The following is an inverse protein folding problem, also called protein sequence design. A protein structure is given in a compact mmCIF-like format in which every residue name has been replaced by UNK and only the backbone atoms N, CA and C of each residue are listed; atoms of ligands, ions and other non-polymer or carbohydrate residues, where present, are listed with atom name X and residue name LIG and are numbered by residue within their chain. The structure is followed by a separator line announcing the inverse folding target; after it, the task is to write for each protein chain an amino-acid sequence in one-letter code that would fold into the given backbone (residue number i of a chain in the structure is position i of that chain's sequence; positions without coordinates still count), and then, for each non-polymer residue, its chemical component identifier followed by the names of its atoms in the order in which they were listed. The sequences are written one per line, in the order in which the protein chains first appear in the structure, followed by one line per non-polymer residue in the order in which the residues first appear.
data_IF_708438413428
#
_entry.id   IF_708438413428
#
_cell.length_a   1.000
_cell.length_b   1.000
_cell.length_c   1.000
_cell.angle_alpha   90.00
_cell.angle_beta   90.00
_cell.angle_gamma   90.00
#
_symmetry.space_group_name_H-M   'P 1'
#
loop_
_entity.id
_entity.type
_entity.pdbx_description
1 polymer ?
#
# COMPACT_ATOMS: atom_id res chain seq x y z
N UNK A 1 -22.67 -1.23 1.59
CA UNK A 1 -22.50 -0.74 2.81
C UNK A 1 -22.30 -1.67 3.81
N UNK A 2 -21.10 -2.05 4.66
CA UNK A 2 -21.11 -3.42 4.95
C UNK A 2 -22.21 -3.69 6.22
N UNK A 3 -21.92 -4.43 6.45
CA UNK A 3 -23.22 -4.80 7.90
C UNK A 3 -22.48 -4.40 9.35
N UNK A 4 -21.09 -4.15 9.39
CA UNK A 4 -20.32 -3.69 10.35
C UNK A 4 -20.58 -2.12 10.18
N UNK A 5 -20.92 -1.44 9.49
CA UNK A 5 -21.44 0.36 9.41
C UNK A 5 -22.19 0.53 10.44
N UNK A 6 -23.74 -0.57 10.24
CA UNK A 6 -24.70 -0.73 11.15
C UNK A 6 -24.61 -1.20 12.26
N UNK A 7 -24.00 -2.07 12.25
CA UNK A 7 -24.20 -2.95 13.41
C UNK A 7 -22.47 -3.23 13.45
N UNK A 8 -21.52 -2.83 14.36
CA UNK A 8 -20.27 -2.57 14.90
C UNK A 8 -20.20 -4.02 15.93
N UNK A 9 -18.77 -4.67 16.06
CA UNK A 9 -18.74 -5.71 16.91
C UNK A 9 -17.99 -5.03 18.07
N UNK A 10 -18.64 -5.10 19.53
CA UNK A 10 -18.26 -5.11 20.36
C UNK A 10 -17.12 -5.89 21.11
N UNK A 11 -16.06 -5.18 21.38
CA UNK A 11 -14.63 -5.81 22.48
C UNK A 11 -15.23 -5.84 23.93
N UNK A 12 -14.06 -6.41 24.60
CA UNK A 12 -14.26 -6.88 25.72
C UNK A 12 -13.94 -5.83 26.77
N UNK A 13 -12.82 -4.97 25.83
CA UNK A 13 -12.28 -3.64 26.42
C UNK A 13 -13.67 -2.38 26.21
N UNK A 14 -14.53 -2.65 25.49
CA UNK A 14 -15.48 -1.49 24.79
C UNK A 14 -14.93 -1.14 23.69
N UNK A 15 -13.82 -1.54 23.11
CA UNK A 15 -13.90 -1.12 21.58
C UNK A 15 -14.71 -1.51 20.57
N UNK A 16 -15.06 -0.95 19.49
CA UNK A 16 -16.11 -1.44 18.28
C UNK A 16 -15.09 -1.40 17.53
N UNK A 17 -15.30 -3.06 16.61
CA UNK A 17 -15.22 -3.19 15.20
C UNK A 17 -16.34 -2.86 14.62
N UNK A 18 -15.41 -1.28 13.51
CA UNK A 18 -16.20 -0.54 12.75
C UNK A 18 -16.37 -1.37 11.09
N UNK A 19 -16.72 -0.34 10.01
CA UNK A 19 -16.57 -0.62 9.32
C UNK A 19 -15.09 -0.52 8.55
N UNK A 20 -14.49 0.42 9.37
CA UNK A 20 -13.03 1.06 8.94
C UNK A 20 -11.76 -0.09 9.80
N UNK A 21 -12.42 -0.42 10.66
CA UNK A 21 -11.69 -1.56 11.45
C UNK A 21 -11.43 -2.66 10.34
N UNK A 22 -12.38 -3.01 9.33
CA UNK A 22 -12.68 -4.13 8.70
C UNK A 22 -11.58 -3.94 7.52
N UNK A 23 -11.72 -2.51 6.91
CA UNK A 23 -11.23 -2.09 5.88
C UNK A 23 -9.51 -2.00 5.72
N UNK A 24 -8.98 -1.13 7.41
CA UNK A 24 -7.72 -1.64 7.76
C UNK A 24 -7.34 -3.02 7.81
N UNK A 25 -7.77 -3.95 8.01
CA UNK A 25 -7.23 -5.19 8.24
C UNK A 25 -7.73 -5.69 7.29
N UNK A 26 -8.16 -5.51 5.51
CA UNK A 26 -8.15 -5.65 4.61
C UNK A 26 -7.42 -5.92 4.13
N UNK A 27 -6.38 -4.00 4.07
CA UNK A 27 -5.22 -3.17 3.32
C UNK A 27 -4.61 -4.35 3.79
N UNK A 28 -4.03 -4.51 5.32
CA UNK A 28 -2.74 -4.71 5.81
C UNK A 28 -2.48 -6.36 5.48
N UNK A 29 -3.85 -7.11 5.38
CA UNK A 29 -3.69 -8.19 4.54
C UNK A 29 -3.18 -8.28 3.17
N UNK A 30 -3.10 -7.68 2.43
CA UNK A 30 -3.34 -7.34 1.05
C UNK A 30 -1.41 -7.24 0.72
N UNK A 31 -0.81 -6.56 1.31
CA UNK A 31 0.32 -6.64 1.21
C UNK A 31 1.44 -7.67 1.48
N UNK A 32 1.39 -8.03 1.78
CA UNK A 32 1.78 -9.98 1.85
C UNK A 32 0.91 -10.69 2.14
N UNK A 33 0.89 -11.94 0.98
CA UNK A 33 -0.70 -12.71 0.55
C UNK A 33 0.10 -13.75 1.46
N UNK A 34 1.19 -14.67 1.61
CA UNK A 34 1.49 -15.62 2.24
C UNK A 34 0.85 -15.76 4.17
N UNK A 35 0.88 -14.59 4.51
CA UNK A 35 0.74 -14.57 5.86
C UNK A 35 -0.41 -13.98 5.94
N UNK A 36 -0.74 -12.52 5.40
CA UNK A 36 -2.10 -11.84 5.49
C UNK A 36 -3.28 -12.40 4.96
N UNK A 37 -3.35 -13.28 3.91
CA UNK A 37 -4.74 -13.77 3.44
C UNK A 37 -5.21 -14.88 4.95
N UNK A 38 -4.00 -16.09 4.89
CA UNK A 38 -4.73 -16.66 6.14
C UNK A 38 -5.20 -16.43 7.21
N UNK A 39 -4.67 -15.29 7.63
CA UNK A 39 -5.06 -14.32 8.68
C UNK A 39 -6.39 -13.34 8.89
N UNK A 40 -6.41 -13.05 7.37
CA UNK A 40 -7.83 -12.06 6.84
C UNK A 40 -8.95 -13.20 7.05
N UNK A 41 -8.88 -14.56 6.49
CA UNK A 41 -9.53 -15.56 6.36
C UNK A 41 -10.10 -16.33 7.88
N UNK A 42 -9.15 -16.26 8.64
CA UNK A 42 -9.38 -16.39 10.26
C UNK A 42 -10.38 -15.51 10.82
N UNK A 43 -9.95 -14.29 10.46
CA UNK A 43 -10.81 -12.98 11.38
C UNK A 43 -11.80 -12.53 10.95
N UNK A 44 -12.39 -13.17 9.17
CA UNK A 44 -13.77 -12.82 8.69
C UNK A 44 -14.35 -14.18 9.25
N UNK A 45 -14.31 -15.03 9.53
CA UNK A 45 -14.75 -16.48 10.20
C UNK A 45 -15.08 -16.71 11.37
N UNK A 46 -14.35 -15.27 12.60
CA UNK A 46 -14.62 -15.13 13.35
C UNK A 46 -15.43 -13.70 13.41
N UNK A 47 -15.43 -13.21 12.48
CA UNK A 47 -16.77 -11.64 12.58
C UNK A 47 -17.61 -11.86 12.01
N UNK A 48 -18.01 -12.99 11.93
CA UNK A 48 -19.50 -13.87 11.12
C UNK A 48 -20.00 -14.32 12.51
N UNK A 49 -19.37 -14.47 12.94
CA UNK A 49 -19.81 -15.85 14.65
C UNK A 49 -19.88 -14.01 15.93
N UNK A 50 -19.76 -13.02 15.39
CA UNK A 50 -19.98 -12.06 16.43
C UNK A 50 -18.55 -11.31 17.10
N UNK A 51 -17.26 -12.22 16.82
CA UNK A 51 -15.89 -12.23 17.14
C UNK A 51 -15.49 -11.29 16.33
N UNK A 52 -14.68 -9.86 17.39
CA UNK A 52 -14.02 -8.95 16.60
C UNK A 52 -12.54 -8.90 16.35
N UNK A 53 -12.26 -9.26 17.81
CA UNK A 53 -10.67 -8.87 17.92
C UNK A 53 -9.46 -9.71 17.22
N UNK A 54 -9.45 -10.56 16.18
CA UNK A 54 -8.58 -10.57 15.11
C UNK A 54 -8.52 -9.39 14.44
N UNK A 55 -9.85 -8.92 13.73
CA UNK A 55 -9.84 -7.87 12.51
C UNK A 55 -9.45 -6.34 13.65
N UNK A 56 -9.52 -6.44 14.57
CA UNK A 56 -8.92 -5.43 15.53
C UNK A 56 -7.83 -5.56 15.48
N UNK A 57 -7.29 -6.93 16.25
CA UNK A 57 -5.41 -6.88 16.21
C UNK A 57 -5.05 -6.41 14.60
N UNK A 58 -5.19 -6.94 13.42
CA UNK A 58 -4.46 -6.35 12.26
C UNK A 58 -4.66 -5.35 11.81
N UNK A 59 -5.73 -4.24 12.42
CA UNK A 59 -5.83 -2.58 12.03
C UNK A 59 -4.68 -2.03 12.95
N UNK A 60 -4.58 -2.90 14.45
CA UNK A 60 -3.82 -2.43 15.51
C UNK A 60 -2.35 -2.60 15.06
N UNK A 61 -1.98 -3.39 14.72
CA UNK A 61 -0.79 -4.13 13.62
C UNK A 61 -0.50 -3.28 12.68
N UNK A 62 -1.21 -2.54 11.93
CA UNK A 62 -1.17 -1.82 10.31
C UNK A 62 -0.59 -0.20 11.23
N UNK A 63 -1.39 0.14 12.31
CA UNK A 63 -1.35 1.30 12.69
C UNK A 63 -0.10 1.17 13.64
N UNK A 64 0.39 0.63 14.04
CA UNK A 64 1.55 0.00 14.89
C UNK A 64 1.47 0.63 16.74
N UNK A 65 0.21 0.27 16.41
CA UNK A 65 -0.52 0.42 17.99
C UNK A 65 -0.59 -0.29 18.90
N UNK A 66 0.13 -1.20 20.28
CA UNK A 66 0.20 -2.09 21.22
C UNK A 66 -0.79 -2.00 21.64
N UNK A 67 -0.93 -3.26 22.79
CA UNK A 67 -1.27 -3.67 23.60
C UNK A 67 -2.02 -2.75 24.65
N UNK A 68 -0.98 -1.46 25.15
CA UNK A 68 -1.32 -0.74 26.09
C UNK A 68 -2.09 0.32 25.03
N UNK A 69 -1.99 0.33 24.03
CA UNK A 69 -2.56 1.50 23.20
C UNK A 69 -1.84 2.63 22.37
N UNK A 70 -0.64 2.71 23.11
CA UNK A 70 0.69 2.94 22.79
C UNK A 70 1.02 3.07 21.02
N UNK A 71 1.49 4.17 20.47
CA UNK A 71 1.64 4.08 19.10
C UNK A 71 3.02 4.45 18.99
N UNK A 72 3.68 3.11 18.58
CA UNK A 72 5.73 2.87 18.52
C UNK A 72 6.44 3.55 17.42
N UNK A 73 5.32 4.09 16.88
CA UNK A 73 5.92 5.15 15.81
C UNK A 73 5.21 6.09 15.41
N UNK A 74 5.95 7.17 14.92
CA UNK A 74 4.88 8.42 13.82
C UNK A 74 5.02 8.22 12.64
N UNK A 75 5.33 7.18 11.44
CA UNK A 75 4.71 6.69 10.27
C UNK A 75 3.81 7.36 9.74
N UNK A 76 2.45 7.28 10.42
CA UNK A 76 1.06 7.41 10.22
C UNK A 76 1.11 8.97 10.12
N UNK A 77 1.65 9.50 11.01
CA UNK A 77 1.74 11.50 11.42
C UNK A 77 2.54 11.46 10.13
N UNK A 78 3.51 11.18 9.98
CA UNK A 78 4.93 11.72 9.53
C UNK A 78 4.40 11.40 7.24
N UNK A 79 3.70 10.58 7.10
CA UNK A 79 3.47 10.29 5.81
C UNK A 79 2.50 11.42 5.33
N UNK A 80 1.70 12.08 6.10
CA UNK A 80 0.56 13.27 6.01
C UNK A 80 1.60 14.34 5.78
N UNK A 81 2.72 14.86 6.63
CA UNK A 81 3.52 15.90 6.64
C UNK A 81 4.60 15.86 5.05
N UNK A 82 4.84 14.23 4.91
CA UNK A 82 5.90 14.65 3.65
C UNK A 82 5.18 14.50 2.06
N UNK A 83 3.65 12.99 2.19
CA UNK A 83 3.12 13.24 1.12
C UNK A 83 2.70 14.61 0.99
N UNK A 84 1.82 15.81 1.91
CA UNK A 84 1.13 16.93 1.27
C UNK A 84 2.25 18.08 0.78
N UNK A 85 3.75 18.02 1.15
CA UNK A 85 5.05 18.52 0.93
C UNK A 85 5.52 18.56 -0.75
N UNK A 86 5.63 16.56 -1.01
CA UNK A 86 6.31 16.57 -2.09
C UNK A 86 5.48 16.18 -2.98
N UNK A 87 3.99 16.36 -3.52
CA UNK A 87 3.54 16.90 -4.62
C UNK A 87 2.19 17.87 -4.72
N UNK A 88 2.10 18.57 -5.45
CA UNK A 88 0.76 19.44 -5.88
C UNK A 88 -0.79 18.35 -5.68
N UNK A 89 -1.53 19.04 -4.74
CA UNK A 89 -2.72 18.11 -4.79
C UNK A 89 -4.03 18.99 -4.71
N UNK A 90 -4.94 18.56 -5.91
CA UNK A 90 -5.68 19.60 -6.56
C UNK A 90 -6.99 19.17 -5.61
N UNK A 91 -7.41 18.07 -4.69
CA UNK A 91 -8.08 17.66 -3.08
C UNK A 91 -9.21 18.98 -3.20
N UNK A 92 -10.13 18.73 -3.00
CA UNK A 92 -11.45 19.87 -2.18
C UNK A 92 -12.53 18.57 -1.62
N UNK A 93 -13.27 19.04 -0.56
CA UNK A 93 -14.19 18.25 -0.52
C UNK A 93 -15.57 17.87 -0.93
N UNK A 94 -15.87 18.86 -2.71
CA UNK A 94 -16.75 18.70 -4.22
C UNK A 94 -15.70 17.48 -4.76
N UNK A 95 -14.93 17.95 -5.24
CA UNK A 95 -14.03 17.46 -5.95
C UNK A 95 -13.54 15.59 -5.49
N UNK A 96 -13.01 15.34 -4.13
CA UNK A 96 -13.20 13.91 -3.42
C UNK A 96 -14.23 13.06 -3.23
N UNK A 97 -15.59 14.70 -2.82
CA UNK A 97 -16.54 13.14 -3.07
C UNK A 97 -17.22 12.56 -4.43
N UNK A 98 -16.78 13.33 -5.50
CA UNK A 98 -17.31 13.28 -7.10
C UNK A 98 -16.30 11.63 -7.49
N UNK A 99 -14.93 11.67 -6.94
CA UNK A 99 -13.57 10.83 -7.31
C UNK A 99 -13.92 9.62 -6.15
N UNK A 100 -14.99 9.71 -5.07
CA UNK A 100 -15.26 8.59 -4.05
C UNK A 100 -16.58 7.72 -5.08
N UNK A 101 -17.38 8.46 -5.93
CA UNK A 101 -18.48 8.19 -6.18
C UNK A 101 -17.92 7.49 -7.50
N UNK A 102 -17.14 7.75 -8.27
CA UNK A 102 -16.80 7.23 -9.44
C UNK A 102 -15.52 5.99 -8.88
N UNK A 103 -14.55 6.31 -8.25
CA UNK A 103 -13.84 5.14 -7.71
C UNK A 103 -14.65 3.95 -7.30
N UNK A 104 -15.95 4.51 -6.46
CA UNK A 104 -16.65 3.35 -6.09
C UNK A 104 -17.30 2.27 -6.62
N UNK A 105 -17.53 2.17 -8.38
CA UNK A 105 -17.64 1.38 -9.31
C UNK A 105 -16.86 0.56 -9.49
N UNK A 106 -15.77 0.64 -9.34
CA UNK A 106 -14.37 -0.38 -9.38
C UNK A 106 -14.21 -0.65 -8.33
N UNK A 107 -13.96 0.10 -7.07
CA UNK A 107 -13.43 -0.54 -5.86
C UNK A 107 -14.37 -0.08 -5.09
N UNK A 108 -15.76 -0.47 -4.85
CA UNK A 108 -16.67 -0.39 -3.77
C UNK A 108 -15.67 -0.30 -2.14
N UNK A 109 -15.23 -1.26 -2.22
CA UNK A 109 -14.53 -1.17 -0.84
C UNK A 109 -13.32 -0.57 -0.36
N UNK A 110 -12.65 -0.41 -0.81
CA UNK A 110 -11.50 0.56 -1.19
C UNK A 110 -11.55 1.82 -1.68
N UNK A 111 -12.37 2.17 -2.65
CA UNK A 111 -12.17 3.46 -3.62
C UNK A 111 -12.57 4.59 -2.53
N UNK A 112 -13.64 4.30 -1.85
CA UNK A 112 -14.19 6.01 -0.95
C UNK A 112 -12.70 6.20 -0.01
N UNK A 113 -12.45 5.01 0.57
CA UNK A 113 -11.42 5.23 1.53
C UNK A 113 -10.07 6.11 1.14
N UNK A 114 -9.72 5.66 -0.38
CA UNK A 114 -8.34 5.85 -1.05
C UNK A 114 -9.10 7.28 -1.78
N UNK A 115 -9.82 7.78 -1.90
CA UNK A 115 -10.07 9.14 -2.31
C UNK A 115 -10.00 9.93 -1.19
N UNK A 116 -10.85 9.73 -0.21
CA UNK A 116 -10.67 10.79 1.12
C UNK A 116 -9.65 10.61 1.77
N UNK A 117 -8.23 9.96 1.69
CA UNK A 117 -7.08 9.86 1.94
C UNK A 117 -6.16 11.49 1.55
N UNK A 118 -6.34 11.79 0.18
CA UNK A 118 -5.47 12.60 0.10
C UNK A 118 -6.51 14.40 0.56
N UNK A 119 -7.57 14.53 1.01
CA UNK A 119 -7.84 15.56 1.53
C UNK A 119 -7.39 15.96 2.54
N UNK A 120 -6.55 15.33 3.67
CA UNK A 120 -5.26 16.44 4.70
C UNK A 120 -4.80 17.45 4.06
N UNK A 121 -4.09 16.90 2.69
CA UNK A 121 -3.14 17.88 1.80
C UNK A 121 -4.35 19.04 1.62
N UNK A 122 -5.11 19.29 1.19
CA UNK A 122 -5.74 20.23 0.80
C UNK A 122 -5.64 21.32 1.54
N UNK A 123 -5.66 20.83 2.80
CA UNK A 123 -6.01 21.99 4.10
C UNK A 123 -4.59 21.83 5.29
N UNK A 124 -3.45 21.67 4.45
CA UNK A 124 -2.35 21.55 4.76
C UNK A 124 -1.73 22.94 4.59
N UNK A 125 -1.15 23.77 5.88
CA UNK A 125 -0.81 25.11 5.93
C UNK A 125 0.40 25.48 5.27
N UNK A 126 0.91 25.00 4.78
CA UNK A 126 2.55 24.52 4.26
C UNK A 126 2.01 24.19 2.28
N UNK A 127 2.72 25.34 1.57
CA UNK A 127 2.72 24.82 0.07
C UNK A 127 3.97 23.41 -0.28
N UNK A 128 3.37 23.23 -0.96
CA UNK A 128 4.03 21.98 -1.84
C UNK A 128 5.49 22.41 -2.04
N UNK A 129 6.36 21.51 -1.55
CA UNK A 129 7.79 22.19 -2.21
C UNK A 129 9.25 21.55 -2.89
N UNK A 130 8.28 20.40 -3.68
CA UNK A 130 8.69 20.17 -4.98
C UNK A 130 7.90 19.62 -5.67
N UNK A 131 8.53 20.90 -6.81
CA UNK A 131 7.90 20.57 -8.48
C UNK A 131 7.78 19.54 -8.75
N UNK A 132 6.68 18.89 -9.82
CA UNK A 132 6.79 17.66 -10.75
C UNK A 132 8.07 17.67 -11.63
N UNK A 133 9.38 16.68 -11.53
CA UNK A 133 10.35 16.92 -11.89
C UNK A 133 10.43 15.44 -13.20
N UNK A 134 10.99 16.60 -14.34
CA UNK A 134 11.20 15.49 -15.47
C UNK A 134 12.22 14.48 -15.56
N UNK A 135 11.66 13.24 -15.46
CA UNK A 135 13.18 12.14 -14.76
C UNK A 135 13.52 11.72 -16.03
N UNK A 136 12.83 12.46 -17.32
CA UNK A 136 13.41 11.89 -18.83
C UNK A 136 15.21 12.41 -18.56
N UNK A 137 16.39 11.51 -18.96
CA UNK A 137 17.40 12.23 -19.39
C UNK A 137 18.40 12.24 -18.26
N UNK A 138 18.61 11.48 -17.18
CA UNK A 138 19.88 11.31 -16.22
C UNK A 138 20.78 10.43 -17.26
N UNK A 139 21.78 10.38 -17.47
CA UNK A 139 22.66 8.93 -17.65
C UNK A 139 23.03 8.34 -16.42
N UNK A 140 21.87 7.37 -15.55
CA UNK A 140 22.28 6.85 -14.80
C UNK A 140 22.90 5.80 -15.22
N UNK A 141 23.85 5.36 -13.95
CA UNK A 141 24.44 4.03 -14.39
C UNK A 141 23.08 2.62 -14.20
N UNK A 142 23.85 1.55 -15.01
CA UNK A 142 22.44 0.61 -14.76
C UNK A 142 21.84 -0.01 -13.48
N UNK A 143 20.77 -0.08 -13.21
CA UNK A 143 20.15 -0.19 -12.12
C UNK A 143 18.79 -1.07 -12.30
N UNK A 144 18.54 -1.90 -11.11
CA UNK A 144 17.16 -3.22 -10.81
C UNK A 144 15.73 -1.85 -10.90
N UNK A 145 15.10 -1.88 -11.67
CA UNK A 145 13.58 -1.92 -11.03
C UNK A 145 13.11 -3.09 -10.61
N UNK A 146 11.98 -3.38 -9.43
CA UNK A 146 11.54 -4.17 -9.10
C UNK A 146 9.83 -3.75 -9.48
N UNK A 147 8.94 -4.59 -10.17
CA UNK A 147 7.68 -4.56 -10.00
C UNK A 147 6.71 -5.63 -10.11
N UNK A 148 6.18 -5.90 -8.77
CA UNK A 148 5.01 -6.86 -8.57
C UNK A 148 3.82 -6.61 -9.60
N UNK A 149 3.70 -7.58 -10.26
CA UNK A 149 1.74 -7.71 -10.72
C UNK A 149 0.95 -7.75 -10.36
N UNK A 150 0.44 -8.00 -9.55
CA UNK A 150 -0.56 -7.40 -8.72
C UNK A 150 -0.59 -6.73 -7.15
N UNK A 151 0.61 -5.84 -7.45
CA UNK A 151 0.92 -5.15 -6.22
C UNK A 151 -0.11 -4.41 -5.81
N UNK A 152 -0.78 -4.27 -4.40
CA UNK A 152 -2.26 -3.77 -4.54
C UNK A 152 -1.64 -1.81 -3.81
N UNK A 153 -0.77 -1.39 -3.56
CA UNK A 153 -0.49 -0.32 -3.62
C UNK A 153 0.87 0.71 -4.55
N UNK A 154 1.52 -0.45 -5.03
CA UNK A 154 2.37 0.33 -5.97
C UNK A 154 2.30 -0.52 -7.28
N UNK A 155 1.02 -0.10 -8.00
CA UNK A 155 0.23 -1.26 -9.31
C UNK A 155 1.93 -0.96 -10.41
N UNK A 156 2.03 -2.26 -11.30
CA UNK A 156 3.05 -2.82 -11.95
C UNK A 156 3.16 -1.81 -13.15
N UNK A 157 1.82 -1.37 -13.54
CA UNK A 157 2.06 0.01 -14.47
C UNK A 157 2.73 0.99 -14.14
N UNK A 158 3.22 1.21 -12.93
CA UNK A 158 4.21 2.27 -12.18
C UNK A 158 5.65 2.02 -12.39
N UNK A 159 5.48 0.68 -12.10
CA UNK A 159 6.85 0.06 -12.19
C UNK A 159 7.13 0.25 -14.02
N UNK A 160 6.64 -0.31 -14.84
CA UNK A 160 6.74 -0.22 -16.39
C UNK A 160 6.62 1.49 -16.69
N UNK A 161 6.24 2.26 -16.41
CA UNK A 161 6.03 4.02 -16.16
C UNK A 161 7.72 4.49 -16.16
N UNK A 162 7.59 4.54 -14.84
CA UNK A 162 9.49 4.71 -14.31
C UNK A 162 10.31 3.99 -15.26
N UNK A 163 10.52 2.20 -15.42
CA UNK A 163 11.35 1.94 -15.98
C UNK A 163 11.47 2.28 -17.45
N UNK A 164 10.31 2.49 -18.10
CA UNK A 164 10.26 3.24 -19.39
C UNK A 164 11.29 4.79 -19.74
N UNK A 165 11.04 5.57 -18.28
CA UNK A 165 12.09 6.63 -18.35
C UNK A 165 13.72 6.64 -18.61
N UNK A 166 13.84 5.41 -18.18
CA UNK A 166 15.24 5.26 -17.76
C UNK A 166 15.80 4.22 -18.16
N UNK A 167 16.56 4.73 -19.95
CA UNK A 167 16.92 3.51 -20.82
C UNK A 167 18.14 2.20 -20.14
N UNK A 168 18.67 2.77 -18.72
CA UNK A 168 19.67 1.95 -18.28
C UNK A 168 18.58 1.09 -16.97
N UNK A 169 17.46 1.53 -16.55
CA UNK A 169 17.05 0.54 -16.09
C UNK A 169 16.32 -1.09 -16.61
N UNK A 170 17.02 -1.97 -15.50
CA UNK A 170 16.60 -3.46 -15.96
C UNK A 170 15.30 -4.20 -14.96
N UNK A 171 13.97 -3.83 -15.76
CA UNK A 171 12.66 -4.54 -15.11
C UNK A 171 12.99 -6.01 -14.79
N UNK A 172 13.04 -5.97 -13.45
CA UNK A 172 12.41 -7.78 -13.04
C UNK A 172 10.97 -7.58 -12.52
N UNK A 173 9.96 -8.38 -13.28
CA UNK A 173 8.82 -8.67 -13.33
C UNK A 173 8.54 -9.87 -12.58
N UNK A 174 7.98 -9.11 -10.80
CA UNK A 174 7.53 -10.11 -9.84
C UNK A 174 6.45 -10.49 -10.29
N UNK A 175 6.12 -11.79 -11.18
CA UNK A 175 4.70 -12.41 -10.95
C UNK A 175 3.85 -12.56 -9.84
N UNK A 176 3.26 -12.29 -9.27
CA UNK A 176 2.66 -12.67 -8.24
C UNK A 176 1.75 -11.06 -7.49
N UNK A 177 0.97 -11.97 -6.20
CA UNK A 177 0.57 -10.61 -5.71
C UNK A 177 1.03 -10.21 -4.26
N UNK A 178 0.89 -9.09 -3.66
CA UNK A 178 1.00 -8.40 -2.85
C UNK A 178 2.18 -7.39 -3.24
N UNK A 179 2.87 -6.74 -1.94
CA UNK A 179 3.30 -5.15 -2.10
C UNK A 179 4.95 -5.46 -1.98
N UNK A 180 5.52 -4.89 -2.64
CA UNK A 180 7.37 -5.10 -3.26
C UNK A 180 7.79 -6.45 -3.89
N UNK A 181 8.95 -6.83 -4.14
CA UNK A 181 9.68 -8.34 -4.98
C UNK A 181 10.21 -8.78 -4.16
N UNK A 182 11.62 -8.08 -3.59
CA UNK A 182 12.60 -8.41 -2.81
C UNK A 182 12.49 -8.92 -1.47
N UNK A 183 13.70 -10.19 -1.33
CA UNK A 183 13.15 -10.39 -0.01
C UNK A 183 11.77 -11.42 0.28
N UNK A 184 11.15 -11.44 -0.92
CA UNK A 184 9.83 -12.37 -0.65
C UNK A 184 9.91 -14.08 -0.95
N UNK A 185 11.03 -14.37 -1.51
CA UNK A 185 10.91 -15.94 -1.35
C UNK A 185 11.50 -16.31 -2.88
N UNK A 186 11.37 -15.70 -3.50
CA UNK A 186 11.64 -15.72 -5.11
C UNK A 186 13.16 -15.95 -5.40
N UNK A 187 13.51 -17.21 -5.50
CA UNK A 187 14.95 -17.07 -5.47
C UNK A 187 15.63 -16.08 -7.22
N UNK A 188 14.54 -16.20 -7.93
CA UNK A 188 14.86 -15.74 -9.02
C UNK A 188 14.98 -14.00 -8.94
N UNK A 189 13.96 -13.79 -8.25
CA UNK A 189 14.08 -12.03 -7.83
C UNK A 189 15.28 -11.78 -6.69
N UNK A 190 15.54 -12.63 -5.78
CA UNK A 190 16.17 -12.62 -4.70
C UNK A 190 17.82 -12.63 -5.06
N UNK A 191 18.33 -13.53 -6.06
CA UNK A 191 19.42 -14.08 -6.33
C UNK A 191 19.94 -12.44 -7.75
N UNK A 192 19.02 -12.26 -8.23
CA UNK A 192 19.12 -10.95 -9.42
C UNK A 192 19.60 -9.45 -8.35
N UNK A 193 18.60 -9.40 -7.58
CA UNK A 193 19.21 -8.19 -6.35
C UNK A 193 20.04 -8.22 -6.26
N UNK A 194 20.90 -9.73 -4.98
CA UNK A 194 21.55 -10.10 -4.16
C UNK A 194 23.01 -9.67 -5.26
N UNK A 195 23.05 -10.82 -6.34
CA UNK A 195 24.38 -10.34 -7.70
C UNK A 195 24.49 -8.63 -8.00
N UNK A 196 23.34 -7.60 -8.07
CA UNK A 196 23.57 -6.09 -8.32
C UNK A 196 24.25 -5.56 -7.01
N UNK A 197 23.31 -5.60 -6.05
CA UNK A 197 23.91 -5.38 -4.67
C UNK A 197 25.30 -5.39 -4.22
N UNK A 198 25.28 -6.85 -3.49
CA UNK A 198 26.96 -7.54 -3.40
C UNK A 198 27.88 -7.40 -4.68
N UNK A 199 27.52 -7.54 -5.90
CA UNK A 199 28.94 -7.43 -6.78
C UNK A 199 28.65 -6.51 -8.11
N UNK A 200 27.81 -5.85 -8.18
CA UNK A 200 27.52 -5.06 -9.14
C UNK A 200 26.83 -6.01 -10.67
N UNK A 201 26.63 -7.54 -10.30
CA UNK A 201 26.15 -7.79 -11.54
C UNK A 201 24.67 -7.56 -12.00
N UNK A 202 24.30 -7.28 -12.80
CA UNK A 202 23.26 -7.39 -13.75
C UNK A 202 23.16 -8.62 -14.47
N UNK A 203 21.64 -8.49 -14.91
CA UNK A 203 20.84 -9.48 -15.44
C UNK A 203 21.26 -9.14 -17.07
N UNK A 204 21.15 -10.18 -17.70
CA UNK A 204 21.60 -9.22 -19.23
C UNK A 204 20.35 -8.46 -20.04
N UNK A 205 19.40 -8.99 -19.40
CA UNK A 205 17.82 -7.70 -19.91
C UNK A 205 17.34 -7.78 -19.29
N UNK A 206 15.68 -7.41 -18.84
CA UNK A 206 14.30 -7.75 -18.00
C UNK A 206 14.14 -9.29 -17.51
N UNK A 207 13.97 -9.36 -16.36
CA UNK A 207 13.46 -10.69 -16.30
C UNK A 207 12.46 -10.67 -15.82
N UNK A 208 11.64 -11.99 -15.83
CA UNK A 208 10.47 -12.29 -15.41
C UNK A 208 10.42 -13.66 -14.21
N UNK A 209 10.21 -13.19 -12.96
CA UNK A 209 10.25 -14.37 -11.92
C UNK A 209 8.46 -14.87 -11.58
N UNK A 210 8.42 -15.49 -10.90
CA UNK A 210 7.29 -16.22 -10.18
C UNK A 210 7.23 -15.98 -8.76
N UNK A 211 6.96 -15.12 -8.26
CA UNK A 211 6.81 -14.99 -6.39
C UNK A 211 6.05 -16.22 -5.81
#
# INVERSE_FOLDING_TARGET
MSLLHANPLKLNDSRLVTESILVLAMVSSLYNTDTGWPELNRALKDAVKGKGIRLQRMADDYVLRDKAGAYNSNENEIAYIVNCVDREDDASIERTKADSIAISKIAPHFGPYIAWSSLPCDYWPYPPIRPPVDLSGPNLPPFLMVGTTRDPATPYEWAQSVSKRFPSAILITADGDGHTGHGRGSACVDDAVDAYLLKGTLPGGALTCTL
#
